data_IF_567751018686
#
_entry.id   IF_567751018686
#
_cell.length_a   1.000
_cell.length_b   1.000
_cell.length_c   1.000
_cell.angle_alpha   90.00
_cell.angle_beta   90.00
_cell.angle_gamma   90.00
#
_symmetry.space_group_name_H-M   'P 1'
#
loop_
_entity.id
_entity.type
_entity.pdbx_description
1 polymer ?
#
# COMPACT_ATOMS: atom_id res chain seq x y z
N UNK A 1 16.41 4.64 64.51
CA UNK A 1 17.00 5.73 64.93
C UNK A 1 18.16 5.96 64.04
N UNK A 2 18.07 7.30 63.86
CA UNK A 2 18.74 8.24 62.78
C UNK A 2 19.62 7.65 61.38
N UNK A 3 19.20 7.85 60.14
CA UNK A 3 19.60 9.23 58.93
C UNK A 3 20.97 9.35 59.49
N UNK A 4 21.30 9.54 57.96
CA UNK A 4 22.03 10.46 57.54
C UNK A 4 23.62 9.80 56.04
N UNK A 5 23.21 9.59 55.01
CA UNK A 5 24.04 10.32 53.41
C UNK A 5 26.06 10.46 54.11
N UNK A 6 25.76 10.17 52.89
CA UNK A 6 27.45 10.36 52.45
C UNK A 6 26.68 10.21 50.71
N UNK A 7 26.98 11.46 50.02
CA UNK A 7 27.10 11.71 48.88
C UNK A 7 28.21 11.34 47.94
N UNK A 8 28.19 11.34 46.59
CA UNK A 8 28.92 11.26 45.64
C UNK A 8 28.22 10.64 44.01
N UNK A 9 27.57 11.58 43.45
CA UNK A 9 28.01 12.59 42.26
C UNK A 9 28.49 11.83 40.71
N UNK A 10 27.85 12.04 40.05
CA UNK A 10 28.37 12.21 38.28
C UNK A 10 28.38 11.05 37.62
N UNK A 11 27.17 11.00 36.76
CA UNK A 11 27.72 11.22 35.01
C UNK A 11 26.56 10.87 34.76
N UNK A 12 25.83 12.21 34.51
CA UNK A 12 24.72 12.45 33.30
C UNK A 12 25.48 11.66 31.59
N UNK A 13 24.45 10.76 31.37
CA UNK A 13 24.85 10.38 29.82
C UNK A 13 23.32 10.62 29.66
N UNK A 14 22.91 11.80 29.41
CA UNK A 14 21.67 11.73 28.73
C UNK A 14 22.63 11.38 27.15
N UNK A 15 22.12 9.83 26.41
CA UNK A 15 21.93 9.56 25.67
C UNK A 15 20.95 10.60 24.09
N UNK A 16 21.44 11.23 23.43
CA UNK A 16 20.40 11.99 22.93
C UNK A 16 20.21 10.76 21.52
N UNK A 17 19.13 9.92 21.57
CA UNK A 17 18.58 9.46 20.56
C UNK A 17 17.83 10.44 20.07
N UNK A 18 18.34 11.13 18.65
CA UNK A 18 18.30 11.68 17.70
C UNK A 18 17.08 10.63 16.65
N UNK A 19 16.12 10.36 17.25
CA UNK A 19 15.14 9.98 16.47
C UNK A 19 15.22 10.81 15.25
N UNK A 20 16.11 10.40 14.29
CA UNK A 20 16.31 11.10 12.97
C UNK A 20 14.44 10.83 12.46
N UNK A 21 13.74 11.76 11.94
CA UNK A 21 12.81 11.67 11.28
C UNK A 21 12.93 11.23 9.77
N UNK A 22 13.09 9.69 9.89
CA UNK A 22 13.12 8.71 8.86
C UNK A 22 11.84 9.57 7.73
N UNK A 23 12.23 10.98 6.70
CA UNK A 23 11.38 10.98 6.04
C UNK A 23 10.68 9.64 5.48
N UNK A 24 10.08 9.22 5.80
CA UNK A 24 9.11 8.08 4.76
C UNK A 24 9.02 8.24 3.38
N UNK A 25 10.12 7.66 2.49
CA UNK A 25 9.81 8.09 0.90
C UNK A 25 8.49 7.71 0.68
N UNK A 26 7.87 8.11 -0.17
CA UNK A 26 6.36 8.24 -0.65
C UNK A 26 6.41 6.43 -1.33
N UNK A 27 5.22 5.86 -1.46
CA UNK A 27 5.30 4.25 -1.52
C UNK A 27 5.05 4.34 -3.39
N UNK A 28 6.48 3.06 -3.39
CA UNK A 28 5.98 3.12 -4.94
C UNK A 28 6.35 1.36 -4.95
N UNK A 29 4.90 1.10 -5.44
CA UNK A 29 5.21 -0.24 -5.23
C UNK A 29 5.13 -0.84 -6.89
N UNK A 30 6.12 -1.85 -6.72
CA UNK A 30 6.47 -1.96 -8.18
C UNK A 30 5.82 -3.29 -8.84
N UNK A 31 4.91 -3.73 -10.08
CA UNK A 31 4.15 -4.53 -10.28
C UNK A 31 5.10 -5.94 -10.64
N UNK A 32 5.04 -7.17 -9.89
CA UNK A 32 5.68 -8.15 -10.40
C UNK A 32 4.65 -9.12 -10.60
N UNK A 33 4.70 -9.83 -11.93
CA UNK A 33 4.22 -11.27 -11.88
C UNK A 33 5.35 -12.40 -11.85
N UNK A 34 4.34 -13.62 -11.93
CA UNK A 34 4.73 -15.04 -12.39
C UNK A 34 3.55 -15.41 -13.61
N UNK A 35 4.00 -16.52 -13.85
CA UNK A 35 2.85 -17.29 -14.73
C UNK A 35 0.94 -17.06 -14.34
N UNK A 36 1.03 -17.03 -12.96
CA UNK A 36 -0.71 -17.24 -12.35
C UNK A 36 -0.84 -16.23 -11.98
N UNK A 37 0.03 -15.29 -11.46
CA UNK A 37 -0.25 -14.29 -10.32
C UNK A 37 0.66 -13.12 -10.42
N UNK A 38 -0.61 -12.34 -10.08
CA UNK A 38 0.47 -10.32 -9.87
C UNK A 38 0.46 -9.94 -8.27
N UNK A 39 1.42 -9.61 -8.17
CA UNK A 39 1.61 -8.99 -7.35
C UNK A 39 2.78 -7.84 -6.96
N UNK A 40 2.44 -7.02 -5.65
CA UNK A 40 3.26 -5.88 -5.85
C UNK A 40 4.76 -5.65 -5.21
N UNK A 41 5.72 -5.49 -5.20
CA UNK A 41 7.06 -5.84 -3.95
C UNK A 41 6.97 -3.70 -4.09
N UNK A 42 7.84 -3.49 -2.87
CA UNK A 42 8.01 -2.48 -2.04
C UNK A 42 6.69 -1.88 -1.35
N UNK A 43 5.57 -2.41 -0.80
CA UNK A 43 4.39 -2.59 -0.37
C UNK A 43 4.82 -2.04 1.20
N UNK A 44 5.50 -1.11 1.39
CA UNK A 44 5.75 -0.74 2.61
C UNK A 44 5.14 1.37 2.94
N UNK A 45 4.54 1.15 3.78
CA UNK A 45 3.83 1.99 4.64
C UNK A 45 2.10 2.23 3.82
N UNK A 46 2.22 1.17 3.19
CA UNK A 46 0.61 1.02 2.44
C UNK A 46 -0.31 0.07 3.39
N UNK A 47 -1.40 -0.01 3.91
CA UNK A 47 -2.94 -0.67 4.70
C UNK A 47 -4.01 -0.62 3.93
N UNK A 48 -5.09 -1.54 3.90
CA UNK A 48 -6.19 -1.82 3.89
C UNK A 48 -6.07 -1.61 2.16
N UNK A 49 -5.59 -2.42 1.27
CA UNK A 49 -5.54 -2.50 -0.31
C UNK A 49 -6.63 -2.90 -0.36
N UNK A 50 -7.67 -2.33 -1.57
CA UNK A 50 -8.34 -3.07 -2.63
C UNK A 50 -7.92 -2.82 -4.11
N UNK A 51 -7.45 -4.25 -4.83
CA UNK A 51 -7.30 -4.42 -5.84
C UNK A 51 -8.51 -4.64 -6.67
N UNK A 52 -8.98 -3.79 -7.76
CA UNK A 52 -9.88 -4.33 -8.66
C UNK A 52 -9.11 -4.65 -10.17
N UNK A 53 -9.68 -5.79 -10.60
CA UNK A 53 -9.25 -6.66 -11.95
C UNK A 53 -10.16 -6.48 -12.86
N UNK A 54 -9.81 -5.76 -14.29
CA UNK A 54 -10.73 -6.24 -15.23
C UNK A 54 -10.39 -6.73 -16.09
N UNK A 55 -11.17 -7.86 -16.37
CA UNK A 55 -10.51 -8.93 -17.60
C UNK A 55 -11.14 -8.14 -19.02
N UNK A 56 -10.29 -8.97 -20.26
CA UNK A 56 -10.92 -8.30 -21.42
C UNK A 56 -12.64 -8.18 -21.82
N UNK A 57 -12.90 -9.57 -21.33
CA UNK A 57 -14.48 -9.44 -21.25
C UNK A 57 -15.78 -8.87 -20.82
N UNK A 58 -15.08 -8.00 -19.76
CA UNK A 58 -15.79 -7.04 -18.53
C UNK A 58 -15.96 -7.65 -17.83
N UNK A 59 -15.56 -8.82 -17.03
CA UNK A 59 -15.64 -9.30 -15.59
C UNK A 59 -14.81 -8.68 -14.75
N UNK A 60 -15.16 -8.04 -13.55
CA UNK A 60 -14.69 -7.43 -12.74
C UNK A 60 -14.00 -8.37 -11.27
N UNK A 61 -12.89 -8.38 -10.85
CA UNK A 61 -12.74 -9.41 -9.39
C UNK A 61 -12.10 -7.93 -8.88
N UNK A 62 -12.56 -8.43 -7.56
CA UNK A 62 -12.31 -7.54 -6.44
C UNK A 62 -10.93 -8.34 -4.96
N UNK A 63 -10.00 -8.03 -5.02
CA UNK A 63 -9.12 -8.39 -3.88
C UNK A 63 -8.74 -7.35 -2.79
N UNK A 64 -9.47 -7.82 -1.70
CA UNK A 64 -8.90 -7.25 -0.42
C UNK A 64 -7.85 -7.65 0.73
N UNK A 65 -6.70 -6.54 0.58
CA UNK A 65 -5.71 -7.16 1.40
C UNK A 65 -5.46 -6.33 3.03
N UNK A 66 -6.23 -6.24 4.29
CA UNK A 66 -6.18 -5.76 5.50
C UNK A 66 -4.61 -5.18 5.74
N UNK A 67 -3.66 -6.24 5.61
CA UNK A 67 -2.38 -6.04 5.54
C UNK A 67 -1.87 -6.48 4.22
N UNK A 68 -0.35 -6.27 4.03
CA UNK A 68 0.47 -6.69 3.01
C UNK A 68 -0.09 -6.43 1.42
N UNK A 69 0.64 -7.12 0.36
CA UNK A 69 0.57 -6.70 -0.72
C UNK A 69 -0.98 -7.38 -1.33
N UNK A 70 -1.70 -6.98 -1.97
CA UNK A 70 -2.59 -7.29 -2.97
C UNK A 70 -2.31 -8.43 -3.88
N UNK A 71 -3.12 -9.46 -3.28
CA UNK A 71 -2.49 -10.66 -5.54
C UNK A 71 -3.62 -11.27 -5.93
N UNK A 72 -3.37 -10.98 -7.19
CA UNK A 72 -4.55 -11.52 -8.21
C UNK A 72 -3.71 -12.53 -8.22
N UNK A 73 -4.86 -14.32 -8.57
CA UNK A 73 -4.22 -14.88 -9.21
C UNK A 73 -4.92 -15.33 -10.24
N UNK A 74 -4.73 -15.80 -11.43
CA UNK A 74 -5.44 -15.72 -12.95
C UNK A 74 -6.10 -17.45 -12.42
N UNK A 75 -7.38 -17.84 -12.42
CA UNK A 75 -8.11 -19.00 -12.64
C UNK A 75 -8.12 -19.39 -13.61
N UNK A 76 -7.22 -21.13 -13.74
CA UNK A 76 -6.34 -21.72 -14.65
C UNK A 76 -7.31 -22.15 -15.55
N UNK A 77 -8.92 -22.20 -14.98
CA UNK A 77 -9.88 -23.09 -16.25
C UNK A 77 -10.55 -21.87 -17.16
N UNK A 78 -10.24 -20.46 -16.77
CA UNK A 78 -11.40 -19.81 -17.67
C UNK A 78 -11.07 -18.40 -17.35
N UNK A 79 -9.33 -18.17 -17.67
CA UNK A 79 -9.10 -16.91 -18.32
C UNK A 79 -9.25 -17.06 -19.19
N UNK A 80 -9.86 -15.46 -19.85
CA UNK A 80 -9.83 -14.98 -21.04
C UNK A 80 -8.68 -14.63 -21.55
N UNK A 81 -7.75 -14.48 -22.66
CA UNK A 81 -6.45 -14.63 -23.39
C UNK A 81 -6.80 -12.70 -23.39
N UNK A 82 -6.01 -11.72 -23.55
CA UNK A 82 -6.09 -10.57 -23.98
C UNK A 82 -5.58 -9.37 -22.18
N UNK A 83 -5.88 -7.80 -22.45
CA UNK A 83 -5.13 -7.45 -21.63
C UNK A 83 -6.04 -6.97 -20.64
N UNK A 84 -5.73 -7.24 -19.49
CA UNK A 84 -6.10 -6.66 -17.94
C UNK A 84 -5.72 -5.89 -17.43
N UNK A 85 -6.82 -4.90 -17.18
CA UNK A 85 -6.48 -3.78 -16.22
C UNK A 85 -6.68 -3.60 -14.61
N UNK A 86 -5.96 -3.01 -13.91
CA UNK A 86 -6.22 -3.02 -12.32
C UNK A 86 -5.80 -1.86 -11.79
N UNK A 87 -6.65 -1.33 -10.89
CA UNK A 87 -6.88 -0.01 -9.95
C UNK A 87 -6.74 -0.83 -8.70
N UNK A 88 -5.70 0.08 -7.49
CA UNK A 88 -5.50 -0.06 -6.39
C UNK A 88 -5.65 0.86 -5.93
N UNK A 89 -6.42 0.71 -4.80
CA UNK A 89 -6.57 1.76 -3.62
C UNK A 89 -6.16 1.46 -2.11
N UNK A 90 -5.24 2.22 -1.05
CA UNK A 90 -4.98 1.68 -0.18
C UNK A 90 -4.64 2.83 0.84
N UNK A 91 -4.64 2.83 2.22
CA UNK A 91 -3.97 4.12 3.01
C UNK A 91 -2.45 4.12 3.18
N UNK A 92 -2.10 5.25 3.21
CA UNK A 92 -0.72 5.39 3.48
C UNK A 92 -0.71 5.71 5.13
N UNK A 93 0.41 5.60 5.82
CA UNK A 93 1.11 6.01 7.10
C UNK A 93 0.85 7.34 7.50
N UNK A 94 0.45 8.67 6.35
CA UNK A 94 0.13 9.98 6.67
C UNK A 94 -0.59 9.95 6.80
N UNK A 95 -0.83 10.99 7.99
CA UNK A 95 -2.45 11.44 8.45
C UNK A 95 -2.28 13.11 7.61
N UNK A 96 -3.17 13.64 7.17
CA UNK A 96 -4.05 14.61 6.71
C UNK A 96 -5.12 15.50 6.86
N UNK A 97 -4.97 16.86 7.24
CA UNK A 97 -6.06 17.02 7.53
C UNK A 97 -7.50 17.70 6.82
N UNK A 98 -8.22 16.75 7.20
CA UNK A 98 -9.55 17.64 6.02
C UNK A 98 -9.61 18.48 5.87
N UNK A 99 -10.00 19.17 4.39
CA UNK A 99 -9.78 20.61 3.91
C UNK A 99 -11.44 21.26 3.85
N UNK A 100 -12.66 20.19 3.71
CA UNK A 100 -13.97 20.22 3.68
C UNK A 100 -14.38 19.39 4.15
N UNK A 101 -14.80 19.52 5.96
CA UNK A 101 -15.23 18.46 6.63
C UNK A 101 -16.99 18.51 5.95
N UNK A 102 -17.38 17.25 6.15
CA UNK A 102 -19.11 17.13 5.77
C UNK A 102 -19.54 17.21 7.14
N UNK A 103 -20.45 18.15 6.95
CA UNK A 103 -21.15 17.91 8.47
C UNK A 103 -22.34 17.52 8.55
N UNK A 104 -22.50 15.99 8.80
CA UNK A 104 -23.72 15.62 8.56
C UNK A 104 -24.55 15.44 10.04
N UNK A 105 -24.62 16.19 10.71
CA UNK A 105 -24.99 16.60 11.72
C UNK A 105 -24.54 15.83 13.30
N UNK A 106 -22.94 15.36 13.06
CA UNK A 106 -22.31 15.20 13.70
C UNK A 106 -21.59 16.41 14.55
N UNK A 107 -21.75 17.48 14.15
CA UNK A 107 -21.50 18.83 15.07
C UNK A 107 -19.49 18.87 15.24
N UNK A 108 -18.90 18.85 16.48
CA UNK A 108 -17.61 19.07 16.62
C UNK A 108 -17.28 17.98 16.94
N UNK A 109 -17.98 16.51 16.66
CA UNK A 109 -17.46 15.29 17.00
C UNK A 109 -17.22 14.76 15.34
N UNK A 110 -16.97 15.13 14.52
CA UNK A 110 -16.60 14.88 13.18
C UNK A 110 -14.91 14.77 13.21
N UNK A 111 -14.30 13.85 12.15
CA UNK A 111 -12.90 13.57 12.09
C UNK A 111 -12.86 14.64 11.31
N UNK A 112 -11.52 14.95 11.64
CA UNK A 112 -11.50 16.14 11.25
C UNK A 112 -9.53 16.03 10.35
N UNK A 113 -9.41 14.63 10.26
CA UNK A 113 -8.20 14.26 9.98
C UNK A 113 -8.83 12.41 9.22
N UNK A 114 -8.13 11.84 8.34
CA UNK A 114 -8.04 11.12 7.32
C UNK A 114 -6.47 10.29 6.87
N UNK A 115 -6.34 9.09 6.54
CA UNK A 115 -4.99 8.19 6.82
C UNK A 115 -4.95 9.47 4.72
N UNK A 116 -3.71 9.94 4.43
CA UNK A 116 -3.37 10.23 3.28
C UNK A 116 -4.14 8.52 2.02
N UNK A 117 -4.78 8.82 0.94
CA UNK A 117 -5.29 7.63 0.47
C UNK A 117 -3.82 7.59 -0.94
N UNK A 118 -3.65 6.51 -1.43
CA UNK A 118 -2.53 6.00 -2.04
C UNK A 118 -3.63 5.02 -3.25
N UNK A 119 -3.49 5.46 -4.25
CA UNK A 119 -4.15 4.91 -5.84
C UNK A 119 -3.04 4.73 -6.87
N UNK A 120 -2.91 3.75 -7.83
CA UNK A 120 -2.22 3.27 -8.45
C UNK A 120 -3.20 2.52 -9.26
N UNK A 121 -2.53 2.28 -10.92
CA UNK A 121 -3.25 1.63 -11.85
C UNK A 121 -2.55 1.20 -12.87
N UNK A 122 -2.94 -0.32 -13.37
CA UNK A 122 -1.82 -0.48 -14.32
C UNK A 122 -2.32 -1.55 -14.93
N UNK A 123 -1.70 -2.86 -15.90
CA UNK A 123 -2.29 -3.61 -16.71
C UNK A 123 -1.15 -4.76 -16.38
N UNK A 124 -1.34 -5.91 -16.92
CA UNK A 124 -0.86 -7.30 -17.61
C UNK A 124 -1.63 -8.11 -18.67
N UNK A 125 -0.78 -8.53 -19.18
CA UNK A 125 -1.51 -9.67 -20.61
C UNK A 125 -1.24 -11.07 -20.23
N UNK A 126 -2.25 -11.47 -20.07
CA UNK A 126 -2.57 -13.05 -20.53
C UNK A 126 -2.75 -13.43 -21.94
N UNK A 127 -1.70 -14.62 -22.22
CA UNK A 127 -2.37 -15.57 -23.35
C UNK A 127 -2.24 -16.67 -22.87
N UNK A 128 -2.77 -18.00 -23.35
CA UNK A 128 -3.16 -19.71 -23.31
C UNK A 128 -2.47 -19.65 -21.83
N UNK A 129 -3.91 -18.67 -21.18
CA UNK A 129 -4.05 -19.18 -19.76
C UNK A 129 -3.16 -18.86 -18.99
N UNK A 130 -1.90 -18.11 -19.13
CA UNK A 130 -0.94 -17.76 -18.12
C UNK A 130 -0.04 -16.13 -18.56
N UNK A 131 0.26 -15.64 -17.50
CA UNK A 131 0.43 -14.32 -17.55
C UNK A 131 1.91 -13.69 -18.21
N UNK A 132 2.16 -13.07 -19.64
CA UNK A 132 2.79 -12.72 -19.76
C UNK A 132 4.02 -11.58 -19.74
N UNK A 133 4.91 -11.75 -20.06
CA UNK A 133 5.03 -10.00 -20.56
C UNK A 133 5.41 -9.68 -22.49
N UNK A 134 4.72 -9.05 -22.54
CA UNK A 134 4.94 -8.64 -24.07
C UNK A 134 6.26 -8.52 -24.55
N UNK A 135 6.37 -9.00 -25.68
CA UNK A 135 7.91 -8.47 -26.30
C UNK A 135 7.93 -7.49 -27.35
N UNK A 136 8.96 -6.31 -26.99
CA UNK A 136 8.79 -5.60 -27.84
C UNK A 136 9.15 -5.74 -29.29
N UNK A 137 8.13 -5.92 -29.84
CA UNK A 137 7.99 -6.11 -31.24
C UNK A 137 8.51 -4.33 -32.30
N UNK A 138 9.53 -4.52 -32.27
CA UNK A 138 10.71 -3.43 -32.94
C UNK A 138 10.56 -3.71 -34.05
N UNK A 139 9.85 -2.77 -34.91
CA UNK A 139 9.60 -2.71 -36.29
C UNK A 139 11.31 -2.59 -37.25
N UNK A 140 11.29 -3.95 -37.59
CA UNK A 140 12.79 -3.88 -39.15
C UNK A 140 12.51 -2.79 -40.05
#
# INVERSE_FOLDING_TARGET
MFLNIFKAALAVAAGAFATGAVLAAEPQPIQQHNSNAVWFENWLGLSGATMKVVAPDGQIQTIEAQSGTPVYRLDGRQSVDGVYRYEISAATGETVKIVNPVDNGRGDQGETSMKKPFYMTGHFVVSRNVIITPKDVQEE
#
